data_IF_687575573842
#
_entry.id   IF_687575573842
#
_cell.length_a   1.000
_cell.length_b   1.000
_cell.length_c   1.000
_cell.angle_alpha   90.00
_cell.angle_beta   90.00
_cell.angle_gamma   90.00
#
_symmetry.space_group_name_H-M   'P 1'
#
loop_
_entity.id
_entity.type
_entity.pdbx_description
1 polymer ?
#
# COMPACT_ATOMS: atom_id res chain seq x y z
N UNK A 1 3.94 13.73 -13.95
CA UNK A 1 2.70 13.50 -13.41
C UNK A 1 2.42 11.71 -13.36
N UNK A 2 2.08 11.39 -11.78
CA UNK A 2 1.48 9.64 -11.30
C UNK A 2 0.39 10.21 -11.70
N UNK A 3 0.13 9.21 -11.70
CA UNK A 3 -1.18 8.68 -12.19
C UNK A 3 -2.36 8.91 -11.07
N UNK A 4 -2.16 9.15 -9.77
CA UNK A 4 -3.47 9.80 -8.77
C UNK A 4 -3.48 11.07 -8.68
N UNK A 5 -2.55 12.05 -9.34
CA UNK A 5 -1.81 13.53 -9.03
C UNK A 5 -3.02 14.34 -9.26
N UNK A 6 -4.35 14.03 -10.13
CA UNK A 6 -5.05 15.01 -10.45
C UNK A 6 -6.01 14.87 -9.65
N UNK A 7 -6.10 13.32 -8.94
CA UNK A 7 -7.32 12.90 -8.53
C UNK A 7 -7.45 13.15 -7.22
N UNK A 8 -7.72 15.08 -6.88
CA UNK A 8 -7.39 15.50 -5.52
C UNK A 8 -9.02 15.36 -4.61
N UNK A 9 -9.99 14.98 -4.98
CA UNK A 9 -11.08 14.42 -5.19
C UNK A 9 -11.74 13.11 -4.49
N UNK A 10 -10.78 12.72 -5.25
CA UNK A 10 -11.15 10.65 -4.84
C UNK A 10 -11.18 10.21 -3.71
N UNK A 11 -12.36 9.78 -2.98
CA UNK A 11 -12.82 9.32 -2.26
C UNK A 11 -12.48 7.75 -1.65
N UNK A 12 -12.36 7.02 -2.68
CA UNK A 12 -12.57 5.24 -2.73
C UNK A 12 -12.00 5.13 -3.83
N UNK A 13 -10.54 4.28 -3.27
CA UNK A 13 -9.48 3.44 -4.27
C UNK A 13 -9.84 2.07 -4.27
N UNK A 14 -10.25 1.44 -5.26
CA UNK A 14 -10.09 -0.20 -4.98
C UNK A 14 -9.05 -0.29 -6.07
N UNK A 15 -7.85 -1.10 -5.53
CA UNK A 15 -6.87 -1.81 -6.01
C UNK A 15 -6.82 -3.38 -5.82
N UNK A 16 -7.27 -3.89 -4.60
CA UNK A 16 -7.36 -5.18 -4.02
C UNK A 16 -7.52 -6.39 -5.00
N UNK A 17 -6.94 -7.09 -5.16
CA UNK A 17 -7.22 -8.45 -6.41
C UNK A 17 -6.72 -8.17 -7.68
N UNK A 18 -5.43 -8.13 -7.54
CA UNK A 18 -4.42 -7.30 -8.54
C UNK A 18 -3.18 -8.16 -8.38
N UNK A 19 -2.17 -7.91 -9.52
CA UNK A 19 -0.69 -8.50 -9.16
C UNK A 19 0.03 -7.19 -8.90
N UNK A 20 -0.17 -6.24 -8.11
CA UNK A 20 0.89 -5.58 -7.24
C UNK A 20 1.78 -5.55 -6.69
N UNK A 21 3.03 -5.61 -6.92
CA UNK A 21 4.03 -6.04 -5.79
C UNK A 21 4.15 -4.85 -5.16
N UNK A 22 4.47 -3.32 -5.38
CA UNK A 22 5.22 -2.38 -4.89
C UNK A 22 4.02 -1.35 -5.83
N UNK A 23 3.92 0.04 -4.61
CA UNK A 23 3.30 1.50 -5.16
C UNK A 23 4.65 2.04 -5.66
N UNK A 24 4.74 3.23 -6.73
CA UNK A 24 5.56 3.94 -6.75
C UNK A 24 5.53 5.03 -5.88
N UNK A 25 6.90 5.79 -5.44
CA UNK A 25 6.83 6.63 -4.37
C UNK A 25 6.23 7.76 -4.84
N UNK A 26 5.28 8.13 -3.92
CA UNK A 26 4.27 9.58 -3.91
C UNK A 26 3.16 9.08 -4.90
N UNK A 27 2.55 7.93 -5.40
CA UNK A 27 2.00 7.51 -5.79
C UNK A 27 0.27 8.26 -5.09
N UNK A 28 0.09 7.89 -3.83
CA UNK A 28 -0.63 8.65 -3.12
C UNK A 28 -1.37 10.03 -2.15
N UNK A 29 0.33 10.73 -2.60
CA UNK A 29 1.09 12.01 -2.08
C UNK A 29 -0.46 12.99 -2.54
N UNK A 30 -1.53 13.07 -3.39
CA UNK A 30 -2.13 14.03 -4.07
C UNK A 30 -3.60 13.87 -3.48
N UNK A 31 -3.68 12.70 -3.18
CA UNK A 31 -4.70 12.03 -3.08
C UNK A 31 -5.79 12.35 -1.54
N UNK A 32 -6.11 14.28 -0.87
CA UNK A 32 -6.22 14.47 -0.36
C UNK A 32 -7.93 14.00 0.56
N UNK A 33 -8.41 13.30 -0.53
CA UNK A 33 -10.08 13.31 0.48
C UNK A 33 -10.19 11.93 0.20
N UNK A 34 -9.28 10.92 0.52
CA UNK A 34 -9.22 9.57 0.29
C UNK A 34 -9.71 9.10 2.10
N UNK A 35 -10.49 8.55 1.86
CA UNK A 35 -11.44 7.68 2.89
C UNK A 35 -10.83 6.45 3.01
N UNK A 36 -11.05 5.46 1.88
CA UNK A 36 -10.81 4.45 1.72
C UNK A 36 -10.23 3.93 0.69
N UNK A 37 -9.02 3.02 0.71
CA UNK A 37 -8.56 2.17 -0.05
C UNK A 37 -8.40 0.63 0.01
N UNK A 38 -8.65 -0.14 -0.67
CA UNK A 38 -8.42 -1.66 -0.74
C UNK A 38 -7.19 -2.04 -1.43
N UNK A 39 -6.43 -2.50 -0.95
CA UNK A 39 -4.87 -3.15 -1.28
C UNK A 39 -4.91 -4.55 -1.08
N UNK A 40 -5.91 -5.25 -0.46
CA UNK A 40 -5.95 -6.86 0.02
C UNK A 40 -5.80 -7.85 -1.53
N UNK A 41 -5.45 -8.80 -1.55
CA UNK A 41 -5.16 -9.78 -2.30
C UNK A 41 -4.49 -9.66 -3.43
N UNK A 42 -3.49 -8.94 -3.23
CA UNK A 42 -2.06 -8.81 -4.31
C UNK A 42 -0.64 -9.19 -3.47
N UNK A 43 0.36 -9.20 -4.40
CA UNK A 43 1.16 -9.89 -3.76
C UNK A 43 2.73 -8.86 -3.53
N UNK A 44 2.39 -8.39 -2.68
CA UNK A 44 3.37 -7.29 -2.47
C UNK A 44 4.91 -7.83 -1.91
N UNK A 45 5.45 -7.68 -2.86
CA UNK A 45 6.94 -7.99 -2.75
C UNK A 45 7.48 -6.96 -1.90
N UNK A 46 7.56 -7.37 -0.09
CA UNK A 46 8.43 -6.85 0.60
C UNK A 46 9.76 -7.41 0.96
N UNK A 47 10.72 -8.18 -0.33
CA UNK A 47 12.01 -8.00 -0.13
C UNK A 47 12.52 -6.92 -0.54
N UNK A 48 12.09 -6.31 -1.84
CA UNK A 48 12.51 -5.33 -2.75
C UNK A 48 12.55 -4.41 -1.70
N UNK A 49 13.36 -3.04 -1.58
CA UNK A 49 12.82 -1.63 -0.61
C UNK A 49 11.57 -0.77 -1.28
N UNK A 50 11.74 -1.16 -2.32
CA UNK A 50 10.44 0.10 -2.93
C UNK A 50 9.25 -0.16 -2.53
N UNK A 51 9.01 -1.34 -1.70
CA UNK A 51 7.53 -1.37 -0.34
C UNK A 51 7.70 -0.49 0.50
N UNK A 52 8.60 0.13 0.67
CA UNK A 52 8.96 1.09 2.05
C UNK A 52 7.88 2.36 2.04
N UNK A 53 8.04 2.89 0.57
CA UNK A 53 6.46 4.26 0.27
C UNK A 53 5.55 3.05 1.01
N UNK A 54 4.90 2.23 0.41
CA UNK A 54 3.79 1.59 1.24
C UNK A 54 3.53 1.25 2.24
N UNK A 55 5.10 0.54 2.79
CA UNK A 55 4.54 0.62 4.33
C UNK A 55 4.70 1.64 5.25
N UNK A 56 5.24 2.71 4.90
CA UNK A 56 4.89 3.72 5.59
C UNK A 56 3.86 4.82 5.39
N UNK A 57 3.01 4.60 4.37
CA UNK A 57 2.17 5.54 4.09
C UNK A 57 0.82 4.46 4.84
N UNK A 58 0.71 3.35 4.69
CA UNK A 58 -0.36 2.23 5.35
C UNK A 58 -0.38 2.46 7.42
N UNK A 59 0.96 2.42 7.92
CA UNK A 59 1.20 3.34 8.71
C UNK A 59 0.76 4.30 9.12
N UNK A 60 0.70 5.37 8.63
CA UNK A 60 0.15 6.84 8.69
C UNK A 60 -1.17 7.17 8.44
N UNK A 61 -1.78 6.18 8.09
CA UNK A 61 -2.90 5.96 7.26
C UNK A 61 -3.75 4.63 7.86
N UNK A 62 -3.51 4.60 8.98
CA UNK A 62 -4.28 2.82 9.27
C UNK A 62 -5.93 3.49 9.20
N UNK A 63 -6.38 4.06 9.34
CA UNK A 63 -7.63 4.13 9.17
C UNK A 63 -8.13 4.15 7.82
N UNK A 64 -7.41 4.81 6.86
CA UNK A 64 -8.28 5.02 5.41
C UNK A 64 -8.11 3.28 4.77
N UNK A 65 -7.34 2.28 4.82
CA UNK A 65 -6.95 0.67 4.51
C UNK A 65 -8.23 0.02 5.04
N UNK A 66 -8.83 -0.61 3.76
CA UNK A 66 -10.10 -1.18 4.46
C UNK A 66 -10.14 -2.78 3.62
N UNK A 67 -10.71 -3.61 4.68
CA UNK A 67 -11.07 -4.99 4.16
C UNK A 67 -12.52 -5.53 4.00
N UNK A 68 -12.91 -4.70 5.04
CA UNK A 68 -14.72 -5.01 4.71
C UNK A 68 -15.23 -3.94 5.07
N UNK A 69 -16.06 -3.19 4.12
CA UNK A 69 -16.71 -2.43 4.93
C UNK A 69 -17.73 -2.26 5.76
N UNK A 70 -17.67 -1.79 6.86
CA UNK A 70 -16.99 -0.09 6.98
C UNK A 70 -15.90 -0.52 8.12
N UNK A 71 -15.20 -1.74 8.29
CA UNK A 71 -14.55 -1.58 9.10
C UNK A 71 -13.00 -1.52 8.11
N UNK A 72 -12.30 -0.46 9.23
CA UNK A 72 -10.55 -0.16 8.51
C UNK A 72 -9.83 -1.57 8.96
N UNK A 73 -8.98 -2.58 8.29
CA UNK A 73 -7.97 -3.18 9.00
C UNK A 73 -6.51 -2.72 7.93
N UNK A 74 -5.22 -2.55 8.92
CA UNK A 74 -4.57 -1.96 7.86
C UNK A 74 -3.05 -2.94 7.48
N UNK A 75 -4.04 -4.18 8.37
CA UNK A 75 -3.76 -5.53 7.78
C UNK A 75 -3.77 -6.45 6.97
N UNK A 76 -4.45 -5.77 6.53
CA UNK A 76 -5.29 -6.34 5.36
C UNK A 76 -3.75 -6.30 3.82
N UNK A 77 -3.14 -5.22 3.62
CA UNK A 77 -1.63 -5.27 2.43
C UNK A 77 -1.12 -6.75 3.19
N UNK A 78 -0.81 -7.89 2.93
CA UNK A 78 -0.16 -8.74 2.93
C UNK A 78 1.40 -9.12 2.22
N UNK A 79 2.56 -9.30 2.87
CA UNK A 79 3.50 -9.67 2.02
C UNK A 79 3.49 -11.11 1.31
N UNK A 80 3.75 -10.87 -0.03
CA UNK A 80 4.22 -12.29 -0.99
C UNK A 80 4.92 -13.39 -0.14
N UNK A 81 4.94 -14.61 0.04
CA UNK A 81 5.58 -15.46 0.84
C UNK A 81 5.70 -15.40 2.57
N UNK A 82 5.39 -14.23 3.19
CA UNK A 82 5.48 -14.32 4.35
C UNK A 82 3.78 -14.47 4.94
N UNK A 83 3.41 -13.92 4.72
CA UNK A 83 1.82 -13.16 5.03
C UNK A 83 2.05 -12.67 6.12
N UNK A 84 2.77 -11.61 6.08
CA UNK A 84 3.21 -10.29 7.21
C UNK A 84 2.82 -9.35 6.65
N UNK A 85 2.02 -8.41 7.97
CA UNK A 85 1.40 -7.18 7.27
C UNK A 85 2.57 -6.24 6.58
N UNK A 86 2.64 -5.59 5.79
CA UNK A 86 3.15 -4.77 4.66
C UNK A 86 3.60 -3.50 5.59
N UNK A 87 2.86 -3.10 6.54
CA UNK A 87 2.92 -2.03 6.70
C UNK A 87 4.14 -2.66 8.50
N UNK A 88 4.29 -3.78 8.55
CA UNK A 88 5.11 -3.67 9.81
C UNK A 88 6.70 -3.94 8.82
N UNK A 89 6.62 -3.74 7.30
CA UNK A 89 7.69 -3.97 6.96
C UNK A 89 8.79 -2.71 7.26
N UNK A 90 9.80 -2.65 7.71
CA UNK A 90 11.06 -1.97 7.73
C UNK A 90 12.33 -2.15 7.30
N UNK A 91 13.02 -0.69 6.57
CA UNK A 91 14.30 -0.94 5.89
C UNK A 91 15.44 -2.39 6.37
N UNK A 92 15.50 -2.64 7.54
CA UNK A 92 16.27 -3.60 7.80
C UNK A 92 15.88 -5.19 7.65
N UNK A 93 14.78 -5.16 6.59
CA UNK A 93 13.98 -6.52 6.34
C UNK A 93 13.85 -6.24 4.75
N UNK A 94 14.44 -4.95 4.62
CA UNK A 94 13.96 -5.25 2.77
C UNK A 94 15.87 -4.72 2.22
N UNK A 95 15.65 -4.88 0.52
CA UNK A 95 17.31 -4.69 -0.02
C UNK A 95 16.50 -4.35 -1.27
N UNK A 96 17.68 -2.85 -1.61
CA UNK A 96 17.67 -2.34 -3.07
C UNK A 96 18.01 -3.84 -4.18
N UNK A 97 18.77 -4.73 -3.77
CA UNK A 97 19.42 -5.58 -4.67
C UNK A 97 18.42 -6.86 -4.79
N UNK A 98 17.47 -6.68 -3.80
CA UNK A 98 16.13 -7.99 -4.04
C UNK A 98 14.86 -6.89 -4.76
N UNK A 99 15.19 -6.00 -5.53
CA UNK A 99 14.09 -5.42 -6.26
C UNK A 99 14.48 -6.01 -7.75
N UNK A 100 13.54 -5.77 -9.01
CA UNK A 100 13.65 -6.06 -10.21
C UNK A 100 14.39 -5.16 -11.05
#
# INVERSE_FOLDING_TARGET
PGVFDSLTQLVHLELNNNQLKTVPRGAFDNLKSLTHIWLYDNPWDCACSDILYLSRWISQHPGVVIKTYPNADPDSARCSGTNTPVRAVTEASTSPSKCP
#
